data_IF_667577103512
#
_entry.id   IF_667577103512
#
_cell.length_a   1.000
_cell.length_b   1.000
_cell.length_c   1.000
_cell.angle_alpha   90.00
_cell.angle_beta   90.00
_cell.angle_gamma   90.00
#
_symmetry.space_group_name_H-M   'P 1'
#
loop_
_entity.id
_entity.type
_entity.pdbx_description
1 polymer ?
#
# COMPACT_ATOMS: atom_id res chain seq x y z
N UNK A 1 9.58 15.22 -26.96
CA UNK A 1 8.07 14.63 -26.60
C UNK A 1 7.71 14.71 -25.35
N UNK A 2 7.17 15.79 -24.64
CA UNK A 2 6.22 16.32 -23.75
C UNK A 2 5.49 15.13 -23.35
N UNK A 3 5.19 15.20 -22.37
CA UNK A 3 4.43 16.02 -21.20
C UNK A 3 4.74 15.20 -19.41
N UNK A 4 5.62 15.95 -18.82
CA UNK A 4 5.54 15.43 -17.48
C UNK A 4 4.66 16.07 -16.97
N UNK A 5 3.56 15.42 -16.99
CA UNK A 5 2.01 15.55 -15.79
C UNK A 5 2.85 14.40 -14.74
N UNK A 6 2.56 15.23 -13.40
CA UNK A 6 3.07 14.44 -12.07
C UNK A 6 1.50 13.73 -12.17
N UNK A 7 2.06 12.32 -12.49
CA UNK A 7 0.37 11.25 -12.08
C UNK A 7 0.47 11.07 -11.24
N UNK A 8 -0.98 11.38 -10.72
CA UNK A 8 -1.45 11.59 -9.61
C UNK A 8 -1.37 10.17 -8.85
N UNK A 9 -0.43 9.25 -8.51
CA UNK A 9 -0.56 7.72 -7.69
C UNK A 9 -1.45 8.00 -6.38
N UNK A 10 -2.06 6.95 -6.50
CA UNK A 10 -3.06 6.51 -5.27
C UNK A 10 -2.43 5.31 -4.30
N UNK A 11 -1.90 6.13 -3.10
CA UNK A 11 -1.14 5.37 -2.15
C UNK A 11 -2.12 3.94 -1.74
N UNK A 12 -3.36 4.13 -1.54
CA UNK A 12 -4.07 3.27 -1.42
C UNK A 12 -4.48 1.97 -2.19
N UNK A 13 -4.19 1.92 -3.58
CA UNK A 13 -4.19 1.18 -4.85
C UNK A 13 -3.01 -0.09 -5.08
N UNK A 14 -3.35 -1.43 -4.71
CA UNK A 14 -2.68 -2.09 -5.53
C UNK A 14 -1.75 -2.26 -6.85
N UNK A 15 -0.38 -2.28 -6.74
CA UNK A 15 0.07 -1.56 -8.10
C UNK A 15 -0.20 -2.77 -9.41
N UNK A 16 -0.47 -4.08 -8.75
CA UNK A 16 -0.94 -5.14 -9.47
C UNK A 16 -2.11 -5.56 -9.90
N UNK A 17 -3.10 -5.32 -8.82
CA UNK A 17 -4.66 -5.41 -9.47
C UNK A 17 -5.33 -4.36 -9.53
N UNK A 18 -4.79 -3.18 -8.81
CA UNK A 18 -5.83 -1.53 -9.05
C UNK A 18 -6.83 -1.62 -7.89
N UNK A 19 -6.77 -3.02 -6.63
CA UNK A 19 -7.57 -3.05 -6.12
C UNK A 19 -7.12 -2.33 -4.39
N UNK A 20 -7.81 -2.05 -3.54
CA UNK A 20 -7.31 -1.60 -2.02
C UNK A 20 -6.62 -2.56 -1.44
N UNK A 21 -5.03 -1.92 -1.23
CA UNK A 21 -3.79 -2.45 -0.71
C UNK A 21 -3.54 -3.51 0.39
N UNK A 22 -4.85 -3.05 1.44
CA UNK A 22 -4.84 -2.74 2.47
C UNK A 22 -4.17 -2.52 3.83
N UNK A 23 -2.97 -1.69 3.25
CA UNK A 23 -1.78 -1.03 4.26
C UNK A 23 -1.87 0.48 4.56
N UNK A 24 -1.92 0.84 5.39
CA UNK A 24 -2.08 1.55 5.77
C UNK A 24 -0.85 3.17 5.63
N UNK A 25 0.59 2.38 5.59
CA UNK A 25 1.79 2.96 5.56
C UNK A 25 1.92 3.96 5.17
N UNK A 26 1.54 4.67 4.33
CA UNK A 26 1.18 5.79 3.53
C UNK A 26 0.58 6.94 4.06
N UNK A 27 -0.60 6.75 4.63
CA UNK A 27 -1.41 7.96 5.04
C UNK A 27 -1.07 8.55 6.48
N UNK A 28 0.12 7.91 6.93
CA UNK A 28 0.50 8.70 8.28
C UNK A 28 1.20 10.04 7.91
N UNK A 29 1.77 10.32 6.87
CA UNK A 29 2.62 11.34 6.50
C UNK A 29 1.80 12.44 5.34
N UNK A 30 0.69 11.97 4.33
CA UNK A 30 0.05 12.81 4.19
C UNK A 30 -1.38 13.17 4.13
N UNK A 31 -1.75 12.90 5.19
CA UNK A 31 -3.23 13.45 5.75
C UNK A 31 -3.17 14.85 6.00
N UNK A 32 -3.03 16.01 5.49
CA UNK A 32 -3.18 17.33 5.43
C UNK A 32 -5.10 17.53 5.22
N UNK A 33 -5.44 16.81 5.01
CA UNK A 33 -7.29 17.03 4.68
C UNK A 33 -7.89 16.32 6.22
N UNK A 34 -8.05 17.38 6.80
CA UNK A 34 -8.99 17.49 8.04
C UNK A 34 -10.29 15.83 7.94
N UNK A 35 -10.70 16.09 6.44
CA UNK A 35 -11.60 14.86 6.23
C UNK A 35 -11.03 13.60 6.58
N UNK A 36 -10.60 13.22 6.27
CA UNK A 36 -10.02 11.75 5.91
C UNK A 36 -9.43 11.20 7.14
N UNK A 37 -9.25 11.97 8.42
CA UNK A 37 -8.71 12.16 10.19
C UNK A 37 -9.83 11.89 10.34
N UNK A 38 -11.39 11.97 9.93
CA UNK A 38 -12.03 11.47 10.47
C UNK A 38 -13.20 10.50 10.40
N UNK A 39 -13.12 9.77 9.16
CA UNK A 39 -13.62 8.59 8.58
C UNK A 39 -12.62 7.42 9.02
N UNK A 40 -11.61 7.22 9.10
CA UNK A 40 -10.47 6.27 9.12
C UNK A 40 -10.51 5.69 10.54
N UNK A 41 -10.93 6.42 11.41
CA UNK A 41 -10.70 6.08 12.92
C UNK A 41 -12.19 5.61 13.48
N UNK A 42 -13.31 5.56 12.69
CA UNK A 42 -14.19 5.02 13.57
C UNK A 42 -14.99 3.31 13.17
N UNK A 43 -15.03 2.96 12.12
CA UNK A 43 -15.45 2.03 12.06
C UNK A 43 -14.87 0.81 10.61
N UNK A 44 -14.05 -0.09 11.54
CA UNK A 44 -13.65 -1.06 10.88
C UNK A 44 -13.11 -1.70 9.57
N UNK A 45 -11.87 -1.02 9.20
CA UNK A 45 -10.54 -1.81 8.80
C UNK A 45 -9.78 -2.23 10.37
N UNK A 46 -8.89 -3.46 10.26
CA UNK A 46 -8.19 -4.04 11.52
C UNK A 46 -6.80 -3.06 10.98
N UNK A 47 -7.02 -1.75 11.58
CA UNK A 47 -5.61 -1.02 12.17
C UNK A 47 -5.04 -1.76 12.80
N UNK A 48 -3.70 -2.27 12.25
CA UNK A 48 -2.20 -2.38 12.50
C UNK A 48 -2.58 -2.26 14.64
N UNK A 49 -1.90 -3.87 14.83
CA UNK A 49 -2.42 -4.17 15.92
C UNK A 49 -1.41 -3.36 17.05
N UNK A 50 -2.61 -2.75 18.06
CA UNK A 50 -2.03 -1.64 18.61
C UNK A 50 -0.82 -2.32 19.46
N UNK A 51 -0.84 -3.37 19.76
CA UNK A 51 0.59 -4.20 20.63
C UNK A 51 1.88 -4.22 19.78
N UNK A 52 1.85 -4.33 18.81
CA UNK A 52 2.62 -4.46 17.67
C UNK A 52 3.14 -3.10 16.97
N UNK A 53 3.75 -2.32 16.76
CA UNK A 53 4.24 -1.15 16.07
C UNK A 53 4.16 -1.18 14.85
N UNK A 54 3.41 -2.29 13.79
CA UNK A 54 3.92 -2.80 12.69
C UNK A 54 1.97 -1.91 11.97
N UNK A 55 2.40 -1.08 11.38
CA UNK A 55 1.20 0.21 10.60
C UNK A 55 0.47 -0.85 9.10
N UNK A 56 1.09 -1.96 8.59
CA UNK A 56 1.19 -2.51 7.79
C UNK A 56 1.26 -4.60 7.80
N UNK A 57 0.24 -5.46 7.69
CA UNK A 57 0.49 -6.31 7.26
C UNK A 57 1.84 -6.60 6.63
N UNK A 58 2.48 -6.32 5.83
CA UNK A 58 3.42 -6.38 4.99
C UNK A 58 4.73 -5.95 5.45
N UNK A 59 4.80 -5.43 6.51
CA UNK A 59 6.03 -5.10 7.64
C UNK A 59 6.39 -6.08 8.57
N UNK A 60 5.49 -7.30 8.36
CA UNK A 60 6.13 -8.78 9.18
C UNK A 60 7.08 -8.91 8.58
N UNK A 61 8.37 -9.41 9.45
CA UNK A 61 9.64 -9.81 9.21
C UNK A 61 9.76 -11.56 8.25
N UNK A 62 8.63 -11.88 8.65
CA UNK A 62 8.33 -13.59 8.09
C UNK A 62 7.50 -13.50 6.54
N UNK A 63 7.04 -12.04 6.18
CA UNK A 63 6.55 -12.27 4.92
C UNK A 63 7.86 -11.57 4.25
N UNK A 64 8.30 -12.55 3.25
CA UNK A 64 8.96 -12.10 2.01
C UNK A 64 8.51 -11.95 0.59
N UNK A 65 8.98 -10.64 0.07
CA UNK A 65 8.22 -9.95 -1.61
C UNK A 65 9.75 -11.06 -2.50
N UNK A 66 9.23 -11.94 -3.25
CA UNK A 66 10.11 -12.60 -3.95
C UNK A 66 10.57 -11.73 -5.29
N UNK A 67 11.46 -11.73 -5.91
CA UNK A 67 12.38 -10.70 -7.11
C UNK A 67 11.10 -10.54 -8.14
N UNK A 68 11.04 -11.70 -8.33
CA UNK A 68 10.19 -12.00 -9.44
C UNK A 68 8.80 -10.91 -9.19
N UNK A 69 8.35 -11.06 -8.13
CA UNK A 69 6.27 -10.60 -8.26
C UNK A 69 7.10 -8.76 -7.81
N UNK A 70 8.25 -8.62 -7.49
CA UNK A 70 9.08 -7.27 -7.16
C UNK A 70 8.71 -6.48 -8.70
N UNK A 71 9.20 -7.66 -9.61
CA UNK A 71 9.48 -6.86 -11.09
C UNK A 71 7.99 -6.48 -11.86
N UNK A 72 7.46 -7.41 -11.36
CA UNK A 72 5.86 -7.30 -12.21
C UNK A 72 5.42 -5.72 -11.52
N UNK A 73 5.99 -4.93 -10.31
CA UNK A 73 5.48 -3.58 -10.32
C UNK A 73 5.60 -2.54 -11.06
N UNK A 74 4.93 -1.82 -12.46
CA UNK A 74 6.15 -0.92 -12.86
C UNK A 74 6.50 0.14 -12.13
N UNK A 75 7.75 0.63 -12.74
CA UNK A 75 8.37 1.93 -12.41
C UNK A 75 8.34 2.60 -11.70
N UNK A 76 7.18 3.30 -12.39
CA UNK A 76 6.49 4.26 -11.85
C UNK A 76 5.94 4.13 -10.40
N UNK A 77 5.30 3.23 -10.16
CA UNK A 77 4.62 2.78 -9.03
C UNK A 77 5.45 1.71 -7.82
N UNK A 78 6.75 1.64 -7.70
CA UNK A 78 7.55 1.20 -7.51
C UNK A 78 8.19 2.28 -6.15
N UNK A 79 8.36 1.63 -4.46
CA UNK A 79 8.18 2.52 -3.57
C UNK A 79 7.38 3.80 -3.37
N UNK A 80 6.07 3.36 -4.20
CA UNK A 80 4.75 4.80 -3.92
C UNK A 80 3.72 4.32 -3.55
N UNK A 81 3.04 2.54 -3.69
CA UNK A 81 2.18 2.16 -2.96
C UNK A 81 2.32 0.55 -2.76
N UNK A 82 1.91 0.13 -1.92
CA UNK A 82 2.10 -1.37 -1.33
C UNK A 82 1.15 -2.58 -2.22
N UNK A 83 1.96 -3.67 -2.23
CA UNK A 83 1.46 -4.86 -3.24
C UNK A 83 0.46 -5.16 -1.78
N UNK A 84 -0.97 -5.67 -2.23
CA UNK A 84 -2.09 -6.13 -1.30
C UNK A 84 -1.42 -7.51 -1.12
N UNK A 85 -2.19 -8.33 0.03
CA UNK A 85 -1.98 -9.13 0.55
C UNK A 85 -2.65 -10.00 -0.06
N UNK A 86 -3.39 -10.55 -1.13
CA UNK A 86 -3.72 -11.37 -1.96
C UNK A 86 -2.66 -11.13 -2.89
N UNK A 87 -2.51 -10.31 -3.76
CA UNK A 87 -1.37 -10.20 -4.92
C UNK A 87 -0.13 -10.67 -4.44
N UNK A 88 0.36 -10.57 -2.99
CA UNK A 88 1.15 -11.59 -2.61
C UNK A 88 1.41 -12.91 -2.76
N UNK A 89 0.61 -13.02 -1.48
CA UNK A 89 0.09 -14.70 -1.81
C UNK A 89 -0.43 -15.73 -2.84
N UNK A 90 -1.33 -14.89 -3.93
CA UNK A 90 -1.13 -15.44 -4.97
C UNK A 90 -0.15 -15.74 -5.99
N UNK A 91 0.63 -14.51 -5.63
CA UNK A 91 2.55 -15.36 -6.49
C UNK A 91 2.66 -16.67 -6.44
N UNK A 92 2.69 -17.50 -7.50
CA UNK A 92 3.54 -18.92 -7.28
C UNK A 92 4.57 -18.66 -8.32
N UNK A 93 5.87 -18.63 -7.88
CA UNK A 93 7.32 -18.79 -8.65
C UNK A 93 7.07 -20.11 -9.02
#
# INVERSE_FOLDING_TARGET
>A
MTTNSVQKVNPQLCPLCTKDNACGNLLSNHLTDSKLKSNYLENSRPACDAEKKLTCWCQDPNIQFPPELLQQVPDELKNKTCICQSCAMAFKA
#
